data_IF_206517384162
#
_entry.id   IF_206517384162
#
_cell.length_a   1.000
_cell.length_b   1.000
_cell.length_c   1.000
_cell.angle_alpha   90.00
_cell.angle_beta   90.00
_cell.angle_gamma   90.00
#
_symmetry.space_group_name_H-M   'P 1'
#
loop_
_entity.id
_entity.type
_entity.pdbx_description
1 polymer ?
#
# COMPACT_ATOMS: atom_id res chain seq x y z
N UNK A 1 -5.81 9.02 -1.48
CA UNK A 1 -6.38 8.12 -1.37
C UNK A 1 -5.64 6.52 -2.55
N UNK A 2 -5.88 6.58 -3.81
CA UNK A 2 -4.91 5.64 -4.33
C UNK A 2 -3.43 5.17 -3.84
N UNK A 3 -2.52 6.44 -3.48
CA UNK A 3 -1.08 6.24 -2.90
C UNK A 3 -1.43 5.33 -1.79
N UNK A 4 -2.49 5.27 -0.54
CA UNK A 4 -2.09 5.36 0.76
C UNK A 4 -3.32 3.90 1.15
N UNK A 5 -3.98 4.01 -0.11
CA UNK A 5 -4.88 2.43 0.19
C UNK A 5 -4.69 1.16 0.21
N UNK A 6 -4.49 0.70 1.48
CA UNK A 6 -4.05 -1.42 1.48
C UNK A 6 -5.49 -1.54 2.08
N UNK A 7 -5.40 -2.70 1.82
CA UNK A 7 -6.77 -4.02 2.59
C UNK A 7 -6.15 -5.21 2.47
N UNK A 8 -4.84 -5.52 2.40
CA UNK A 8 -4.30 -6.80 2.45
C UNK A 8 -2.89 -6.85 3.53
N UNK A 9 -2.18 -7.78 2.98
CA UNK A 9 -1.16 -7.75 3.63
C UNK A 9 -0.14 -7.54 2.48
N UNK A 10 -0.27 -8.05 1.44
CA UNK A 10 0.03 -7.42 -0.12
C UNK A 10 0.10 -6.04 -0.65
N UNK A 11 -1.02 -5.26 -0.16
CA UNK A 11 -1.05 -3.90 -0.32
C UNK A 11 -0.33 -2.97 0.45
N UNK A 12 -0.15 -3.62 2.00
CA UNK A 12 0.27 -2.77 3.09
C UNK A 12 2.15 -3.10 2.66
N UNK A 13 2.60 -4.31 2.89
CA UNK A 13 3.88 -4.22 2.14
C UNK A 13 4.50 -3.44 0.71
N UNK A 14 3.24 -3.66 -0.31
CA UNK A 14 3.50 -2.40 -1.12
C UNK A 14 3.63 -1.29 -1.16
N UNK A 15 2.84 -0.72 0.06
CA UNK A 15 2.69 0.85 0.44
C UNK A 15 3.96 1.52 1.42
N UNK A 16 4.55 0.44 2.35
CA UNK A 16 5.43 0.23 3.17
C UNK A 16 6.71 0.47 2.09
N UNK A 17 6.78 -0.28 1.06
CA UNK A 17 8.17 -0.06 0.30
C UNK A 17 8.71 1.51 -0.56
N UNK A 18 7.11 1.81 -1.12
CA UNK A 18 7.61 3.74 -1.56
C UNK A 18 7.00 4.35 -0.77
N UNK A 19 6.64 4.07 0.36
CA UNK A 19 6.02 5.02 1.67
C UNK A 19 7.56 5.51 2.12
N UNK A 20 8.56 4.70 2.44
CA UNK A 20 9.42 4.73 2.79
C UNK A 20 9.19 4.62 4.21
N UNK A 21 8.46 3.74 5.08
CA UNK A 21 7.64 4.05 6.49
C UNK A 21 8.22 3.74 7.35
N UNK A 22 9.65 2.79 7.48
CA UNK A 22 10.47 2.26 7.94
C UNK A 22 10.23 0.83 8.67
N UNK A 23 9.26 0.57 8.28
CA UNK A 23 8.18 -1.08 8.81
C UNK A 23 9.37 -1.99 8.38
N UNK A 24 10.00 -2.64 9.37
CA UNK A 24 10.70 -3.57 8.85
C UNK A 24 10.27 -5.25 8.69
N UNK A 25 9.19 -5.64 9.37
CA UNK A 25 7.93 -6.40 8.64
C UNK A 25 6.61 -6.21 9.58
N UNK A 26 5.46 -6.58 8.56
CA UNK A 26 3.93 -6.33 8.89
C UNK A 26 3.17 -7.20 8.28
N UNK A 27 2.00 -7.61 8.67
CA UNK A 27 0.85 -8.42 8.15
C UNK A 27 -0.32 -7.52 8.87
N UNK A 28 -1.49 -8.04 7.80
CA UNK A 28 -3.18 -7.68 7.86
C UNK A 28 -3.47 -8.81 8.53
N UNK A 29 -3.46 -8.94 10.24
CA UNK A 29 -4.38 -9.85 10.93
C UNK A 29 -5.57 -10.24 10.47
N UNK A 30 -6.79 -9.38 9.87
CA UNK A 30 -8.04 -9.28 9.78
C UNK A 30 -8.47 -8.46 9.31
N UNK A 31 -9.27 -8.70 8.03
CA UNK A 31 -10.51 -7.83 7.89
C UNK A 31 -11.46 -7.86 8.24
N UNK A 32 -12.21 -6.52 8.91
CA UNK A 32 -13.59 -6.08 9.52
C UNK A 32 -14.25 -5.88 8.58
N UNK A 33 -14.06 -4.75 7.78
CA UNK A 33 -14.72 -3.84 6.70
C UNK A 33 -14.36 -4.00 5.25
N UNK A 34 -14.42 -4.67 4.32
CA UNK A 34 -13.92 -4.66 3.30
C UNK A 34 -14.32 -3.75 1.98
N UNK A 35 -13.60 -3.65 1.42
CA UNK A 35 -13.97 -2.28 -0.31
C UNK A 35 -15.54 -2.51 -0.38
N UNK A 36 -15.76 -1.69 -1.21
CA UNK A 36 -17.45 -2.29 -2.21
C UNK A 36 -16.89 -1.40 -3.55
N UNK A 37 -17.71 -1.54 -4.21
CA UNK A 37 -18.16 -0.94 -5.75
C UNK A 37 -18.39 0.20 -5.42
N UNK A 38 -18.91 1.11 -4.40
CA UNK A 38 -19.94 2.10 -4.16
C UNK A 38 -18.72 2.80 -3.09
N UNK A 39 -18.16 2.06 -2.52
CA UNK A 39 -16.67 2.91 -1.83
C UNK A 39 -15.56 2.06 -1.82
N UNK A 40 -14.97 2.34 -2.52
CA UNK A 40 -13.46 1.15 -3.00
C UNK A 40 -12.47 1.40 -2.36
N UNK A 41 -12.51 2.91 -1.38
CA UNK A 41 -11.48 3.33 -0.32
C UNK A 41 -11.86 2.75 1.07
N UNK A 42 -13.20 2.42 1.37
CA UNK A 42 -13.50 2.14 2.79
C UNK A 42 -12.54 0.54 3.30
N UNK A 43 -12.39 0.77 4.46
CA UNK A 43 -11.60 -0.45 4.72
C UNK A 43 -11.44 -0.49 6.69
N UNK A 44 -11.61 -1.05 6.93
CA UNK A 44 -11.40 -1.18 8.56
C UNK A 44 -10.54 -2.80 8.50
N UNK A 45 -9.69 -3.00 9.40
CA UNK A 45 -8.46 -4.18 9.56
C UNK A 45 -7.59 -4.01 10.58
N UNK A 46 -7.15 -5.11 11.07
CA UNK A 46 -6.09 -5.44 12.49
C UNK A 46 -4.78 -5.42 11.66
N UNK A 47 -3.65 -4.76 11.88
CA UNK A 47 -2.47 -4.82 11.89
C UNK A 47 -1.14 -5.11 13.02
N UNK A 48 -0.69 -6.12 12.31
CA UNK A 48 0.72 -6.01 13.38
C UNK A 48 2.14 -5.35 12.38
N UNK A 49 2.60 -4.82 12.94
CA UNK A 49 3.66 -3.97 12.64
C UNK A 49 4.82 -4.19 13.26
N UNK A 50 6.24 -3.97 12.78
CA UNK A 50 7.41 -4.25 13.32
C UNK A 50 8.29 -2.84 13.03
N UNK A 51 8.60 -2.53 14.12
CA UNK A 51 10.15 -2.16 13.62
C UNK A 51 10.50 -1.57 14.32
N UNK A 52 12.46 -1.03 13.71
CA UNK A 52 13.48 -1.15 14.87
C UNK A 52 14.02 0.30 14.97
N UNK A 53 14.66 0.76 15.58
CA UNK A 53 15.70 1.39 15.81
C UNK A 53 16.78 1.88 15.00
N UNK A 54 16.83 1.96 14.05
CA UNK A 54 17.63 2.11 12.54
C UNK A 54 18.98 2.84 13.35
N UNK A 55 20.27 1.73 13.29
CA UNK A 55 21.54 2.58 13.87
C UNK A 55 21.67 2.23 15.48
N UNK A 56 20.19 2.00 16.03
CA UNK A 56 20.28 1.41 17.50
C UNK A 56 19.86 0.56 18.07
N UNK A 57 19.82 -0.53 17.10
CA UNK A 57 19.17 -1.65 17.68
C UNK A 57 20.42 -2.49 18.50
N UNK A 58 21.36 -2.28 18.56
CA UNK A 58 21.97 -2.67 20.15
C UNK A 58 22.05 -1.95 21.25
N UNK A 59 21.15 -1.50 21.66
CA UNK A 59 20.81 -0.29 23.30
C UNK A 59 19.25 -0.26 22.95
N UNK A 60 18.99 -0.73 21.96
CA UNK A 60 17.01 0.22 21.77
C UNK A 60 16.91 -1.16 20.98
N UNK A 61 16.08 -1.47 21.85
CA UNK A 61 14.72 -3.24 21.45
C UNK A 61 13.92 -2.99 20.25
N UNK A 62 13.64 -4.21 19.33
CA UNK A 62 12.30 -3.99 18.02
C UNK A 62 11.21 -3.37 19.51
N UNK A 63 10.08 -2.68 18.18
CA UNK A 63 8.88 -2.28 18.67
C UNK A 63 7.93 -3.03 17.95
N UNK A 64 6.77 -3.42 18.21
CA UNK A 64 5.55 -4.09 17.49
C UNK A 64 4.75 -3.44 18.17
N UNK A 65 3.60 -3.00 17.52
CA UNK A 65 2.34 -2.52 17.11
C UNK A 65 1.40 -3.54 16.88
N UNK A 66 0.10 -3.31 17.11
CA UNK A 66 -1.19 -4.21 16.90
C UNK A 66 -2.03 -2.95 16.90
N UNK A 67 -2.37 -2.54 15.47
CA UNK A 67 -3.48 -1.28 15.21
C UNK A 67 -4.55 -1.93 14.42
N UNK A 68 -5.79 -1.38 14.64
CA UNK A 68 -6.80 -1.06 14.46
C UNK A 68 -6.47 0.01 12.53
N UNK A 69 -6.17 -0.18 11.42
CA UNK A 69 -6.42 0.60 10.67
C UNK A 69 -8.16 0.61 9.43
N UNK A 70 -7.81 1.94 9.82
CA UNK A 70 -9.43 2.71 9.05
C UNK A 70 -8.86 3.48 7.54
N UNK A 71 -9.76 3.08 6.55
CA UNK A 71 -9.56 4.27 5.70
C UNK A 71 -10.38 4.64 5.46
N UNK A 72 -11.13 5.85 4.24
CA UNK A 72 -12.08 6.04 3.71
C UNK A 72 -12.36 7.25 3.28
N UNK A 73 -13.49 7.57 3.31
CA UNK A 73 -14.01 9.19 2.71
C UNK A 73 -14.99 9.46 3.77
N UNK A 74 -15.09 11.12 4.13
CA UNK A 74 -16.25 11.14 4.89
C UNK A 74 -16.55 12.59 4.54
N UNK A 75 -17.75 13.63 5.03
CA UNK A 75 -18.60 14.59 4.93
C UNK A 75 -18.28 15.59 6.04
N UNK A 76 -17.53 16.57 5.79
CA UNK A 76 -17.51 17.65 7.43
C UNK A 76 -18.66 18.05 7.39
N UNK A 77 -19.04 19.01 8.63
CA UNK A 77 -20.34 19.39 9.06
C UNK A 77 -20.82 20.56 8.23
N UNK A 78 -19.59 21.02 7.32
CA UNK A 78 -19.83 22.11 5.82
C UNK A 78 -19.98 21.90 4.74
N UNK A 79 -20.15 20.13 4.80
CA UNK A 79 -20.69 19.46 3.25
C UNK A 79 -19.24 19.29 2.84
N UNK A 80 -17.94 19.01 2.80
CA UNK A 80 -16.68 19.37 2.10
C UNK A 80 -16.55 17.62 2.41
N UNK A 81 -15.54 17.15 1.36
CA UNK A 81 -15.69 15.71 1.20
C UNK A 81 -14.41 15.57 1.22
N UNK A 82 -13.84 15.22 2.75
CA UNK A 82 -12.23 14.15 2.81
C UNK A 82 -12.27 12.87 2.71
N UNK A 83 -11.03 12.86 2.46
CA UNK A 83 -9.96 11.50 3.04
C UNK A 83 -9.68 11.20 4.55
N UNK A 84 -9.42 10.12 4.79
CA UNK A 84 -8.92 9.86 6.24
C UNK A 84 -7.90 8.59 6.35
N UNK A 85 -7.26 8.28 7.15
CA UNK A 85 -6.62 7.58 7.38
C UNK A 85 -6.27 7.38 8.59
N UNK A 86 -6.69 6.67 9.32
CA UNK A 86 -6.57 6.50 11.17
C UNK A 86 -5.82 5.08 10.97
N UNK A 87 -5.18 4.99 12.41
CA UNK A 87 -4.38 3.80 12.76
C UNK A 87 -4.23 4.10 14.08
N UNK A 88 -4.69 2.88 14.92
CA UNK A 88 -4.58 3.09 16.49
C UNK A 88 -4.77 2.19 16.79
N UNK A 89 -3.98 1.61 18.17
CA UNK A 89 -3.24 0.37 18.44
C UNK A 89 -4.84 0.13 19.45
N UNK A 90 -4.73 -1.10 19.80
CA UNK A 90 -6.18 -1.65 19.63
C UNK A 90 -5.44 -3.06 20.79
N UNK A 91 -5.97 -4.01 21.92
CA UNK A 91 -5.35 -5.06 22.59
C UNK A 91 -5.42 -6.18 21.50
N UNK A 92 -5.59 -7.03 21.20
CA UNK A 92 -5.56 -8.50 20.57
C UNK A 92 -5.74 -9.71 21.64
N UNK A 93 -6.57 -10.41 22.04
CA UNK A 93 -6.44 -11.67 22.18
C UNK A 93 -5.70 -12.44 22.58
N UNK A 94 -5.52 -13.16 21.20
CA UNK A 94 -4.52 -13.76 20.66
C UNK A 94 -3.40 -13.72 20.35
N UNK A 95 -2.75 -12.53 20.47
CA UNK A 95 -1.67 -11.80 20.39
C UNK A 95 -1.62 -10.96 21.31
N UNK A 96 -0.97 -11.47 22.56
CA UNK A 96 0.11 -11.33 23.73
C UNK A 96 1.23 -10.51 23.20
N UNK A 97 2.28 -9.54 24.11
CA UNK A 97 3.21 -8.67 23.96
C UNK A 97 4.36 -9.95 23.66
N UNK A 98 5.24 -9.98 22.59
CA UNK A 98 6.34 -10.68 22.88
C UNK A 98 7.72 -10.56 23.15
N UNK A 99 7.82 -10.74 24.54
CA UNK A 99 8.66 -10.23 25.44
C UNK A 99 9.44 -11.55 25.52
N UNK A 100 9.18 -12.57 24.95
CA UNK A 100 10.05 -13.53 24.80
C UNK A 100 11.25 -13.41 23.85
N UNK A 101 10.67 -12.72 22.75
CA UNK A 101 11.25 -12.57 22.11
C UNK A 101 12.23 -11.17 21.68
N UNK A 102 12.39 -10.52 23.11
CA UNK A 102 12.86 -9.55 23.64
C UNK A 102 12.15 -8.03 22.45
N UNK A 103 11.03 -8.10 21.79
CA UNK A 103 10.27 -7.23 21.22
C UNK A 103 9.26 -6.46 22.26
N UNK A 104 9.45 -5.08 22.42
CA UNK A 104 8.46 -4.35 23.35
C UNK A 104 7.27 -4.16 22.41
N UNK A 105 5.85 -3.85 23.01
CA UNK A 105 4.79 -3.39 22.49
C UNK A 105 4.40 -2.21 22.62
N UNK A 106 4.40 -1.08 21.73
CA UNK A 106 4.72 0.00 21.79
C UNK A 106 2.81 0.45 21.59
N UNK A 107 2.27 1.55 21.73
CA UNK A 107 1.06 2.12 21.19
C UNK A 107 1.20 3.51 20.57
N UNK A 108 0.49 3.43 19.38
CA UNK A 108 0.00 4.68 18.71
C UNK A 108 -1.12 4.89 18.65
N UNK A 109 -1.47 6.46 18.29
CA UNK A 109 -3.09 6.63 17.02
C UNK A 109 -2.24 7.74 16.30
N UNK A 110 -2.27 7.40 15.33
CA UNK A 110 -1.91 7.96 13.93
C UNK A 110 -3.39 8.44 12.73
N UNK A 111 -3.69 9.57 12.39
CA UNK A 111 -4.49 10.14 11.96
C UNK A 111 -3.78 10.91 10.87
N UNK A 112 -4.46 10.61 9.31
CA UNK A 112 -4.12 11.88 8.43
C UNK A 112 -5.69 12.19 7.96
N UNK A 113 -5.62 13.17 7.31
CA UNK A 113 -6.73 13.70 6.87
C UNK A 113 -6.68 14.42 5.61
N UNK A 114 -7.43 14.14 4.43
CA UNK A 114 -6.74 14.93 3.05
C UNK A 114 -7.82 15.76 3.05
N UNK A 115 -7.33 16.97 2.35
CA UNK A 115 -8.65 17.49 1.91
C UNK A 115 -8.69 18.52 0.59
N UNK A 116 -8.96 18.19 -0.33
CA UNK A 116 -8.67 18.69 -1.93
C UNK A 116 -9.05 19.76 -2.23
N UNK A 117 -8.11 21.31 -2.43
CA UNK A 117 -8.05 22.75 -2.64
C UNK A 117 -8.62 22.86 -3.53
N UNK A 118 -7.76 21.87 -5.04
CA UNK A 118 -8.16 22.36 -6.38
C UNK A 118 -7.64 20.92 -7.01
N UNK A 119 -8.15 20.47 -8.22
CA UNK A 119 -7.37 19.24 -8.74
C UNK A 119 -6.32 19.19 -9.06
N UNK A 120 -5.37 20.00 -8.33
CA UNK A 120 -3.76 19.72 -8.34
C UNK A 120 -3.01 19.61 -6.81
N UNK A 121 -4.30 20.43 -6.15
CA UNK A 121 -3.74 20.49 -4.24
C UNK A 121 -4.82 19.80 -3.27
N UNK A 122 -4.07 18.78 -2.68
CA UNK A 122 -4.45 18.68 -1.81
C UNK A 122 -3.73 18.57 -0.47
N UNK A 123 -4.72 19.14 0.30
CA UNK A 123 -3.74 19.41 1.55
C UNK A 123 -3.95 18.37 2.43
N UNK A 124 -2.66 18.25 3.50
CA UNK A 124 -2.66 16.94 4.61
C UNK A 124 -2.96 17.44 5.99
N UNK A 125 -3.64 17.22 6.53
CA UNK A 125 -3.25 17.65 8.20
C UNK A 125 -3.15 15.70 8.38
N UNK A 126 -2.00 16.45 9.72
CA UNK A 126 -1.55 14.84 10.24
C UNK A 126 -1.93 14.86 11.80
N UNK A 127 -1.89 14.13 12.31
CA UNK A 127 -1.89 13.78 14.06
C UNK A 127 -1.07 12.97 14.51
N UNK A 128 -0.43 12.51 15.68
CA UNK A 128 0.27 11.18 15.72
C UNK A 128 0.72 11.33 16.98
N UNK A 129 0.06 10.13 17.80
CA UNK A 129 0.50 10.12 19.44
C UNK A 129 1.21 9.14 20.03
N UNK A 130 2.44 8.94 20.22
CA UNK A 130 3.05 7.27 20.49
C UNK A 130 3.65 7.18 21.26
N UNK A 131 3.16 6.40 21.85
CA UNK A 131 4.00 5.29 23.54
C UNK A 131 4.71 4.14 23.01
N UNK A 132 6.64 4.56 23.04
CA UNK A 132 6.96 4.11 22.30
C UNK A 132 7.34 2.63 23.26
N UNK A 133 6.83 2.59 24.55
CA UNK A 133 6.87 1.49 25.66
C UNK A 133 8.68 1.06 25.83
N UNK A 134 8.55 1.08 27.33
CA UNK A 134 10.16 0.65 27.36
C UNK A 134 11.28 1.85 27.33
N UNK A 135 12.56 1.69 27.09
CA UNK A 135 13.86 2.52 27.58
C UNK A 135 13.95 2.60 25.64
N UNK A 136 13.46 3.66 25.19
CA UNK A 136 13.90 4.44 24.05
C UNK A 136 14.28 6.10 24.57
N UNK A 137 15.13 7.04 23.38
CA UNK A 137 15.50 8.09 23.27
C UNK A 137 14.67 8.73 22.61
N UNK A 138 14.02 9.80 23.42
CA UNK A 138 12.79 10.78 23.01
C UNK A 138 13.29 11.29 22.08
N UNK A 139 14.71 11.97 21.67
CA UNK A 139 14.87 12.89 20.35
C UNK A 139 14.49 11.26 19.21
N UNK A 140 15.16 10.15 19.41
CA UNK A 140 14.65 9.52 18.30
C UNK A 140 12.92 9.27 17.77
N UNK A 141 12.60 9.11 18.94
CA UNK A 141 10.95 9.24 18.61
C UNK A 141 10.51 10.27 17.98
N UNK A 142 10.83 11.78 18.19
CA UNK A 142 10.61 13.00 17.91
C UNK A 142 10.93 12.50 16.24
N UNK A 143 12.12 12.33 15.96
CA UNK A 143 13.09 12.54 14.47
C UNK A 143 12.13 11.21 13.47
N UNK A 144 11.36 10.00 14.20
CA UNK A 144 11.05 9.44 13.15
C UNK A 144 9.80 9.51 12.98
N UNK A 145 9.07 10.70 14.55
CA UNK A 145 7.05 10.75 14.03
C UNK A 145 7.50 11.78 12.97
N UNK A 146 8.90 12.99 13.03
CA UNK A 146 8.66 13.85 11.91
C UNK A 146 9.10 13.42 10.41
N UNK A 147 9.94 12.15 10.48
CA UNK A 147 10.20 11.83 9.29
C UNK A 147 8.71 11.18 8.85
N UNK A 148 7.94 10.31 9.38
CA UNK A 148 6.66 9.92 8.92
C UNK A 148 5.86 11.35 8.60
N UNK A 149 5.83 12.21 9.20
CA UNK A 149 5.13 13.08 8.65
C UNK A 149 5.42 13.74 7.19
N UNK A 150 6.43 13.94 7.40
CA UNK A 150 7.38 14.64 5.82
C UNK A 150 7.58 13.56 4.91
N UNK A 151 7.23 12.08 5.28
CA UNK A 151 7.17 10.97 4.23
C UNK A 151 5.96 10.89 3.33
N UNK A 152 4.37 11.55 4.16
CA UNK A 152 3.21 11.46 3.03
C UNK A 152 2.90 11.72 2.01
N UNK A 153 3.70 12.83 1.65
CA UNK A 153 3.93 12.94 0.04
C UNK A 153 4.77 11.54 -1.04
N UNK A 154 5.42 10.56 -0.59
CA UNK A 154 6.27 10.00 -1.07
C UNK A 154 5.00 8.83 -1.83
N UNK A 155 3.68 8.18 -1.38
CA UNK A 155 3.21 7.83 -2.17
C UNK A 155 2.36 8.55 -3.40
N UNK A 156 2.16 9.39 -3.71
CA UNK A 156 2.03 10.56 -4.56
C UNK A 156 2.12 9.77 -5.96
N UNK A 157 3.42 9.57 -6.36
CA UNK A 157 3.77 9.11 -7.68
C UNK A 157 3.28 7.89 -8.04
N UNK A 158 3.27 6.91 -7.21
CA UNK A 158 2.22 5.44 -7.14
C UNK A 158 1.07 5.90 -7.01
N UNK A 159 0.27 6.86 -6.78
CA UNK A 159 -1.01 7.10 -6.91
C UNK A 159 -1.64 7.38 -8.12
N UNK A 160 -0.45 8.54 -9.07
CA UNK A 160 -0.15 8.65 -10.44
C UNK A 160 -0.30 7.65 -11.01
N UNK A 161 0.48 6.79 -11.12
CA UNK A 161 0.61 5.56 -11.77
C UNK A 161 -0.20 4.67 -11.95
N UNK A 162 -0.96 4.29 -10.99
CA UNK A 162 -2.18 3.93 -10.68
C UNK A 162 -3.27 4.28 -11.50
N UNK A 163 -3.55 5.83 -11.06
CA UNK A 163 -4.41 6.36 -12.25
C UNK A 163 -4.33 6.30 -13.60
N UNK A 164 -2.96 6.10 -14.15
CA UNK A 164 -2.90 6.67 -15.57
C UNK A 164 -2.71 4.91 -16.02
N UNK A 165 -2.32 4.20 -15.37
CA UNK A 165 -2.85 2.53 -15.37
C UNK A 165 -4.01 1.98 -15.81
N UNK A 166 -4.94 2.76 -14.70
CA UNK A 166 -6.57 2.29 -14.86
C UNK A 166 -7.19 2.81 -16.39
N UNK A 167 -7.00 4.12 -16.19
CA UNK A 167 -6.94 4.82 -17.61
C UNK A 167 -6.94 3.79 -18.81
N UNK A 168 -5.24 3.48 -18.88
CA UNK A 168 -5.17 3.30 -20.37
C UNK A 168 -5.79 1.76 -20.08
N UNK A 169 -6.02 0.51 -19.64
CA UNK A 169 -6.71 -0.13 -19.51
C UNK A 169 -8.18 0.31 -19.84
N UNK A 170 -8.79 0.85 -19.05
CA UNK A 170 -10.31 1.67 -19.84
C UNK A 170 -10.18 1.85 -21.31
N UNK A 171 -9.45 2.56 -21.71
CA UNK A 171 -9.32 3.22 -23.03
C UNK A 171 -8.71 1.65 -23.75
N UNK A 172 -8.32 0.81 -23.86
CA UNK A 172 -7.87 -0.21 -24.39
C UNK A 172 -9.17 -1.39 -24.56
N UNK A 173 -9.56 -1.30 -23.50
CA UNK A 173 -10.74 -2.21 -23.63
C UNK A 173 -11.82 -1.82 -24.59
N UNK A 174 -12.54 -0.29 -24.01
CA UNK A 174 -12.92 0.35 -24.96
C UNK A 174 -13.22 0.53 -26.64
N UNK A 175 -11.85 0.13 -27.13
CA UNK A 175 -11.22 0.38 -28.28
C UNK A 175 -11.65 -1.40 -29.00
N UNK A 176 -11.39 -2.19 -28.03
CA UNK A 176 -11.61 -3.42 -28.31
C UNK A 176 -13.28 -3.75 -28.57
N UNK A 177 -13.87 -3.55 -27.88
CA UNK A 177 -15.51 -3.43 -28.06
C UNK A 177 -15.62 -2.69 -29.42
N UNK A 178 -15.11 -1.44 -29.57
CA UNK A 178 -15.52 -1.14 -30.66
C UNK A 178 -14.76 -1.54 -31.91
N UNK A 179 -13.72 -2.52 -32.03
CA UNK A 179 -13.24 -3.10 -33.06
C UNK A 179 -14.11 -4.54 -33.18
N UNK A 180 -14.01 -4.85 -32.11
CA UNK A 180 -15.04 -6.48 -32.33
C UNK A 180 -16.64 -6.37 -32.98
N UNK A 181 -17.10 -4.90 -32.77
CA UNK A 181 -18.29 -4.15 -32.95
C UNK A 181 -18.50 -3.84 -34.40
N UNK A 182 -17.01 -3.20 -34.94
CA UNK A 182 -16.60 -2.80 -36.16
C UNK A 182 -16.57 -4.32 -37.31
N UNK A 183 -15.86 -5.58 -36.79
CA UNK A 183 -15.55 -6.40 -37.53
C UNK A 183 -17.13 -7.42 -37.38
N UNK A 184 -17.89 -7.02 -36.58
CA UNK A 184 -19.33 -7.73 -36.52
C UNK A 184 -19.89 -6.99 -37.85
N UNK A 185 -19.61 -5.80 -38.35
CA UNK A 185 -20.71 -5.36 -39.45
C UNK A 185 -19.54 -5.57 -40.92
N UNK A 186 -18.66 -5.97 -41.02
CA UNK A 186 -17.60 -6.57 -41.96
C UNK A 186 -17.37 -8.12 -42.76
N UNK A 187 -18.68 -8.87 -41.50
CA UNK A 187 -18.18 -10.17 -41.90
C UNK A 187 -19.23 -10.48 -42.68
N UNK A 188 -19.58 -11.05 -44.07
CA UNK A 188 -20.09 -12.06 -45.11
C UNK A 188 -18.59 -12.68 -44.83
N UNK A 189 -17.92 -13.80 -44.46
CA UNK A 189 -17.13 -14.92 -44.69
C UNK A 189 -16.00 -14.01 -44.42
N UNK A 190 -15.36 -14.87 -42.66
CA UNK A 190 -14.95 -16.48 -43.04
C UNK A 190 -14.33 -16.34 -41.43
N UNK A 191 -14.43 -17.81 -41.31
CA UNK A 191 -13.97 -18.21 -39.89
C UNK A 191 -12.84 -18.53 -39.77
N UNK A 192 -11.43 -17.69 -38.69
CA UNK A 192 -11.24 -17.88 -38.20
C UNK A 192 -11.10 -18.30 -36.23
N UNK A 193 -11.30 -19.06 -35.93
CA UNK A 193 -11.15 -19.30 -34.79
C UNK A 193 -9.84 -18.79 -34.29
N UNK A 194 -10.13 -17.33 -33.31
CA UNK A 194 -9.50 -17.41 -31.89
C UNK A 194 -9.58 -17.73 -30.81
N UNK A 195 -8.09 -18.36 -30.50
CA UNK A 195 -8.44 -18.91 -28.94
C UNK A 195 -7.90 -17.75 -28.06
N UNK A 196 -9.37 -18.07 -26.98
CA UNK A 196 -9.55 -16.65 -26.24
C UNK A 196 -8.23 -17.59 -24.77
N UNK A 197 -7.48 -17.02 -25.04
CA UNK A 197 -5.95 -17.18 -24.08
C UNK A 197 -7.00 -16.27 -22.69
N UNK A 198 -7.74 -16.76 -22.26
CA UNK A 198 -8.20 -16.57 -20.99
C UNK A 198 -6.83 -16.55 -19.39
N UNK A 199 -6.14 -15.93 -19.64
CA UNK A 199 -4.98 -16.09 -18.48
C UNK A 199 -5.66 -15.71 -17.19
N UNK A 200 -6.66 -17.36 -16.66
CA UNK A 200 -6.37 -16.41 -14.94
C UNK A 200 -5.45 -16.66 -14.72
N UNK A 201 -5.09 -15.63 -13.78
CA UNK A 201 -4.32 -14.88 -12.61
C UNK A 201 -4.49 -16.03 -11.13
N UNK A 202 -3.39 -17.00 -11.38
CA UNK A 202 -3.10 -18.30 -10.09
C UNK A 202 -2.21 -16.73 -9.60
N UNK A 203 -1.98 -16.31 -8.18
CA UNK A 203 -1.25 -16.02 -7.85
C UNK A 203 -0.57 -17.10 -7.14
N UNK A 204 0.70 -17.57 -7.54
CA UNK A 204 1.55 -18.22 -7.49
C UNK A 204 2.96 -17.67 -6.57
N UNK A 205 2.82 -17.90 -5.36
CA UNK A 205 4.52 -17.03 -4.76
C UNK A 205 5.57 -17.69 -5.02
N UNK A 206 5.91 -17.44 -6.33
CA UNK A 206 7.28 -17.79 -7.08
C UNK A 206 8.31 -16.86 -6.89
N UNK A 207 9.78 -16.97 -5.90
CA UNK A 207 10.37 -16.24 -5.50
C UNK A 207 11.11 -15.87 -6.32
N UNK A 208 11.26 -16.48 -7.72
CA UNK A 208 12.24 -16.15 -8.70
C UNK A 208 11.97 -14.85 -9.34
N UNK A 209 10.41 -14.39 -9.13
CA UNK A 209 9.86 -13.33 -10.04
C UNK A 209 9.38 -12.01 -9.09
N UNK A 210 10.27 -11.04 -9.38
CA UNK A 210 9.08 -9.36 -9.18
C UNK A 210 8.26 -9.46 -8.98
N UNK A 211 7.82 -9.55 -7.83
CA UNK A 211 5.85 -9.10 -7.52
C UNK A 211 5.75 -7.45 -8.61
N UNK A 212 6.22 -6.97 -8.54
CA UNK A 212 6.12 -5.60 -9.39
C UNK A 212 6.15 -5.30 -10.98
N UNK A 213 6.78 -5.88 -11.13
CA UNK A 213 7.47 -5.86 -12.86
C UNK A 213 7.14 -7.18 -13.52
N UNK A 214 6.65 -8.64 -12.71
CA UNK A 214 6.54 -9.70 -13.34
C UNK A 214 8.00 -9.98 -13.69
N UNK A 215 9.01 -9.66 -13.57
CA UNK A 215 9.65 -10.28 -14.45
C UNK A 215 10.83 -11.12 -13.76
N UNK A 216 11.60 -11.88 -13.93
CA UNK A 216 12.38 -12.87 -13.22
C UNK A 216 13.47 -12.24 -12.53
N UNK A 217 14.12 -12.45 -11.04
CA UNK A 217 14.87 -11.71 -10.25
C UNK A 217 16.22 -12.62 -10.25
N UNK A 218 17.41 -12.61 -10.79
CA UNK A 218 18.25 -12.70 -11.61
C UNK A 218 19.71 -11.75 -11.20
N UNK A 219 20.63 -12.12 -10.83
CA UNK A 219 22.00 -12.34 -11.26
C UNK A 219 22.39 -12.99 -12.54
N UNK A 220 22.75 -12.41 -14.20
CA UNK A 220 23.66 -12.65 -14.92
C UNK A 220 23.45 -11.71 -16.07
N UNK A 221 24.98 -11.21 -16.38
CA UNK A 221 25.51 -10.08 -17.62
C UNK A 221 24.39 -10.47 -19.05
N UNK A 222 23.49 -9.10 -18.68
CA UNK A 222 22.56 -9.16 -20.05
C UNK A 222 22.51 -7.61 -20.08
N UNK A 223 22.84 -7.10 -21.32
CA UNK A 223 23.58 -5.56 -21.23
C UNK A 223 21.83 -4.73 -21.08
N UNK A 224 20.78 -4.94 -21.20
CA UNK A 224 19.73 -4.55 -20.89
C UNK A 224 18.97 -4.76 -19.63
N UNK A 225 19.84 -5.07 -18.20
CA UNK A 225 19.11 -5.04 -16.77
C UNK A 225 18.43 -4.15 -16.44
N UNK A 226 17.32 -3.52 -16.89
CA UNK A 226 16.74 -2.91 -15.91
C UNK A 226 16.52 -3.12 -14.48
N UNK A 227 16.55 -2.06 -13.82
CA UNK A 227 16.29 -1.87 -12.36
C UNK A 227 14.81 -1.85 -11.93
N UNK A 228 14.21 -2.58 -11.30
CA UNK A 228 13.03 -2.48 -10.89
C UNK A 228 13.17 -1.07 -10.37
N UNK A 229 11.92 0.07 -10.83
CA UNK A 229 11.96 1.31 -9.81
C UNK A 229 11.20 1.62 -8.60
N UNK A 230 10.54 0.53 -8.56
CA UNK A 230 10.14 0.28 -6.95
C UNK A 230 10.89 -0.62 -6.10
N UNK A 231 11.03 -1.91 -6.17
CA UNK A 231 11.57 -2.86 -5.35
C UNK A 231 13.29 -2.77 -5.72
N UNK A 232 13.86 -1.74 -6.40
CA UNK A 232 15.35 -1.55 -6.85
C UNK A 232 16.02 -2.98 -7.10
N UNK A 233 15.38 -4.35 -7.29
CA UNK A 233 16.00 -5.77 -7.70
C UNK A 233 16.30 -5.33 -9.10
N UNK A 234 17.55 -6.18 -9.78
CA UNK A 234 17.94 -6.22 -10.99
C UNK A 234 16.70 -7.20 -11.55
N UNK A 235 16.04 -6.87 -12.35
CA UNK A 235 14.74 -7.66 -13.19
C UNK A 235 14.97 -8.21 -14.61
N UNK A 236 15.31 -9.21 -14.79
CA UNK A 236 15.11 -9.39 -16.52
C UNK A 236 13.94 -10.05 -16.86
#
# INVERSE_FOLDING_TARGET
>A
MYGIFVHDTTSLRRRSVYGKDGMDDLVMLGTLESPTEQNPFDFLGVAWILYSATGLGAIVKQRDYVVLMSTGFATTSRGERIGYSIAQSVSHPDLPELKHLGIVRANMSFCVIFRQQSDQIVQSFAHTVIDPGGTVFSFYVLQEIANSILGMGAPMECAQGKKLRWYLHKMMAEKRAADVFATSKSSHSSSLSLLAATTRMTESEDPTVCWYCHKSIGKLFSTLSLQCTICHQVCV
#
